data_IF_235477724545
#
_entry.id   IF_235477724545
#
_cell.length_a   1.000
_cell.length_b   1.000
_cell.length_c   1.000
_cell.angle_alpha   90.00
_cell.angle_beta   90.00
_cell.angle_gamma   90.00
#
_symmetry.space_group_name_H-M   'P 1'
#
loop_
_entity.id
_entity.type
_entity.pdbx_description
1 polymer ?
#
# COMPACT_ATOMS: atom_id res chain seq x y z
N UNK A 1 -4.80 10.69 22.20
CA UNK A 1 -6.13 9.86 21.94
C UNK A 1 -7.39 10.39 21.78
N UNK A 2 -8.43 10.43 20.99
CA UNK A 2 -9.04 11.12 20.71
C UNK A 2 -10.56 10.71 20.24
N UNK A 3 -11.66 11.21 20.40
CA UNK A 3 -12.90 10.54 20.07
C UNK A 3 -12.78 11.37 18.45
N UNK A 4 -13.28 10.34 17.48
CA UNK A 4 -13.10 10.75 16.12
C UNK A 4 -14.82 11.30 16.01
N UNK A 5 -14.85 11.77 14.28
CA UNK A 5 -16.45 11.99 13.84
C UNK A 5 -17.09 11.12 13.98
N UNK A 6 -16.58 9.75 13.80
CA UNK A 6 -17.83 8.75 13.66
C UNK A 6 -18.06 7.75 15.11
N UNK A 7 -17.66 8.70 16.33
CA UNK A 7 -17.93 8.26 17.63
C UNK A 7 -17.12 7.41 17.92
N UNK A 8 -16.10 6.99 17.11
CA UNK A 8 -14.87 5.47 17.65
C UNK A 8 -13.70 6.48 18.46
N UNK A 9 -13.36 5.99 19.57
CA UNK A 9 -12.10 6.22 19.93
C UNK A 9 -10.94 5.37 19.51
N UNK A 10 -9.91 6.63 19.18
CA UNK A 10 -8.80 5.68 18.77
C UNK A 10 -7.60 6.08 19.80
N UNK A 11 -6.27 5.48 19.82
CA UNK A 11 -5.04 6.01 20.38
C UNK A 11 -4.15 6.49 19.30
N UNK A 12 -4.41 8.25 19.28
CA UNK A 12 -3.59 8.66 17.74
C UNK A 12 -2.83 9.23 18.88
N UNK A 13 -1.45 9.37 18.19
CA UNK A 13 -0.02 10.06 19.11
C UNK A 13 0.20 10.64 18.26
N UNK A 14 0.17 11.82 17.79
CA UNK A 14 1.21 12.91 16.23
C UNK A 14 2.47 13.36 16.69
N UNK A 15 3.29 13.82 15.92
CA UNK A 15 4.31 13.75 16.26
C UNK A 15 4.52 14.85 16.99
N UNK A 16 3.63 16.12 17.26
CA UNK A 16 3.64 17.45 17.64
C UNK A 16 3.57 16.64 18.90
N UNK A 17 2.08 16.06 19.31
CA UNK A 17 1.99 15.32 20.78
C UNK A 17 3.88 14.30 21.31
N UNK A 18 4.43 13.81 20.55
CA UNK A 18 5.47 13.51 21.03
C UNK A 18 6.66 14.42 21.48
N UNK A 19 6.72 15.56 20.33
CA UNK A 19 7.71 16.52 20.81
C UNK A 19 7.07 17.27 21.90
N UNK A 20 5.89 17.41 22.25
CA UNK A 20 5.24 18.30 23.41
C UNK A 20 5.59 17.59 25.31
N UNK A 21 5.60 16.17 24.34
CA UNK A 21 5.71 15.46 25.65
C UNK A 21 7.49 14.87 26.13
N UNK A 22 7.98 15.91 25.43
CA UNK A 22 9.50 15.95 26.04
C UNK A 22 10.69 15.09 25.09
N UNK A 23 10.27 14.64 23.70
CA UNK A 23 11.16 13.93 22.85
C UNK A 23 11.59 15.52 22.21
N UNK A 24 13.06 15.35 22.09
CA UNK A 24 13.85 16.34 21.77
C UNK A 24 15.07 16.03 20.24
N UNK A 25 14.67 15.07 19.73
CA UNK A 25 15.51 14.38 18.60
C UNK A 25 15.00 14.66 17.37
N UNK A 26 14.31 15.39 16.92
CA UNK A 26 12.91 15.79 15.95
C UNK A 26 13.11 17.15 15.91
N UNK A 27 13.29 17.92 15.01
CA UNK A 27 12.66 19.33 14.65
C UNK A 27 11.65 19.58 13.80
N UNK A 28 10.71 19.63 14.42
CA UNK A 28 9.19 19.74 13.89
C UNK A 28 8.70 20.82 12.61
N UNK A 29 9.39 21.99 12.21
CA UNK A 29 9.44 23.10 11.70
C UNK A 29 10.20 22.50 10.24
N UNK A 30 11.48 21.59 11.20
CA UNK A 30 12.39 20.99 9.31
C UNK A 30 11.96 20.03 8.92
N UNK A 31 10.82 19.30 9.39
CA UNK A 31 10.23 17.90 8.82
C UNK A 31 8.42 18.76 7.98
N UNK A 32 8.46 20.07 8.99
CA UNK A 32 7.26 20.41 7.62
C UNK A 32 7.33 21.32 6.42
N UNK A 33 9.02 21.91 6.55
CA UNK A 33 9.41 22.64 5.76
C UNK A 33 9.93 21.20 4.37
N UNK A 34 10.27 20.19 4.72
CA UNK A 34 10.92 19.24 4.04
C UNK A 34 9.31 18.18 3.55
N UNK A 35 8.26 18.48 3.63
CA UNK A 35 7.53 17.70 3.29
C UNK A 35 6.04 18.50 2.65
N UNK A 36 5.72 18.21 1.69
CA UNK A 36 4.43 19.30 1.29
C UNK A 36 3.08 18.90 2.22
N UNK A 37 2.22 19.93 2.33
CA UNK A 37 1.27 19.83 3.44
C UNK A 37 0.43 18.52 3.92
N UNK A 38 -0.34 18.16 2.55
CA UNK A 38 -0.92 16.64 2.82
C UNK A 38 -0.25 15.38 3.17
N UNK A 39 1.57 15.65 2.54
CA UNK A 39 2.22 14.40 3.44
C UNK A 39 2.74 14.94 4.94
N UNK A 40 3.01 16.07 5.51
CA UNK A 40 3.08 16.10 6.72
C UNK A 40 1.60 15.53 7.90
N UNK A 41 0.68 16.50 7.10
CA UNK A 41 -0.87 15.72 7.79
C UNK A 41 -1.04 14.48 8.06
N UNK A 42 -0.75 13.62 6.46
CA UNK A 42 -1.17 12.59 6.72
C UNK A 42 0.32 11.53 7.53
N UNK A 43 1.29 11.91 7.75
CA UNK A 43 2.50 10.82 7.34
C UNK A 43 3.02 11.29 9.25
N UNK A 44 2.96 12.82 9.76
CA UNK A 44 3.11 13.08 10.85
C UNK A 44 1.95 13.43 12.19
N UNK A 45 0.44 14.34 11.68
CA UNK A 45 -0.43 14.60 12.05
C UNK A 45 -1.73 12.98 12.31
N UNK A 46 -1.58 12.52 11.78
CA UNK A 46 -2.19 10.99 10.77
C UNK A 46 -3.64 11.64 10.87
N UNK A 47 -3.76 12.39 10.19
CA UNK A 47 -4.80 12.57 9.33
C UNK A 47 -5.03 11.47 8.41
N UNK A 48 -6.37 10.74 8.02
CA UNK A 48 -6.75 10.43 7.04
C UNK A 48 -6.64 10.65 5.69
N UNK A 49 -5.75 10.26 4.72
CA UNK A 49 -6.06 10.34 3.33
C UNK A 49 -7.88 10.61 3.11
N UNK A 50 -8.19 11.89 2.36
CA UNK A 50 -9.68 11.89 2.22
C UNK A 50 -10.28 10.58 0.76
N UNK A 51 -11.11 10.49 0.77
CA UNK A 51 -11.60 9.82 -0.58
C UNK A 51 -11.37 10.72 -2.02
N UNK A 52 -10.71 10.11 -2.88
CA UNK A 52 -10.13 11.04 -4.13
C UNK A 52 -8.46 11.43 -4.08
N UNK A 53 -7.76 10.80 -2.92
CA UNK A 53 -6.71 11.52 -3.34
C UNK A 53 -5.80 9.87 -3.57
N UNK A 54 -6.29 8.70 -3.54
CA UNK A 54 -5.56 7.53 -3.61
C UNK A 54 -5.54 7.70 -4.92
N UNK A 55 -4.04 7.53 -5.46
CA UNK A 55 -3.48 7.27 -6.56
C UNK A 55 -4.29 6.55 -8.03
N UNK A 56 -5.01 5.52 -7.46
CA UNK A 56 -6.02 5.16 -8.00
C UNK A 56 -7.33 4.24 -7.16
N UNK A 57 -8.56 4.46 -8.29
CA UNK A 57 -9.71 3.99 -7.50
C UNK A 57 -9.78 2.41 -7.48
N UNK A 58 -9.62 1.55 -6.15
CA UNK A 58 -9.80 0.55 -5.59
C UNK A 58 -10.73 -0.21 -6.81
N UNK A 59 -12.16 -0.15 -7.21
CA UNK A 59 -12.84 -0.39 -7.67
C UNK A 59 -12.80 -0.67 -8.73
N UNK A 60 -12.07 0.40 -9.39
CA UNK A 60 -11.62 0.65 -11.21
C UNK A 60 -10.52 -0.51 -11.07
N UNK A 61 -9.43 -0.47 -10.44
CA UNK A 61 -8.80 -1.47 -10.41
C UNK A 61 -8.84 -2.79 -10.51
N UNK A 62 -10.10 -3.36 -9.74
CA UNK A 62 -10.86 -4.68 -9.72
C UNK A 62 -11.74 -4.76 -10.76
N UNK A 63 -12.32 -3.99 -11.22
CA UNK A 63 -12.84 -3.82 -13.01
C UNK A 63 -11.86 -4.07 -14.02
N UNK A 64 -10.67 -3.91 -13.91
CA UNK A 64 -9.58 -4.52 -14.76
C UNK A 64 -9.23 -6.08 -14.25
N UNK A 65 -10.18 -6.32 -13.58
CA UNK A 65 -9.39 -8.13 -13.86
C UNK A 65 -10.70 -8.59 -14.49
N UNK A 66 -9.94 -9.90 -15.26
CA UNK A 66 -10.58 -10.95 -16.08
C UNK A 66 -10.33 -11.91 -15.33
N UNK A 67 -11.75 -13.00 -15.88
CA UNK A 67 -11.41 -14.46 -15.48
C UNK A 67 -10.66 -15.07 -16.60
N UNK A 68 -9.24 -15.30 -15.75
CA UNK A 68 -8.12 -16.17 -16.52
C UNK A 68 -8.59 -17.25 -17.39
N UNK A 69 -9.69 -18.30 -16.84
CA UNK A 69 -10.07 -19.26 -17.68
C UNK A 69 -10.55 -18.99 -18.46
N UNK A 70 -10.98 -18.27 -18.94
CA UNK A 70 -11.79 -17.75 -20.82
C UNK A 70 -11.40 -17.18 -21.30
N UNK A 71 -10.89 -15.86 -20.79
CA UNK A 71 -10.28 -14.48 -20.98
C UNK A 71 -8.72 -14.94 -21.55
N UNK A 72 -7.79 -15.80 -20.88
CA UNK A 72 -6.61 -15.83 -20.97
C UNK A 72 -6.27 -17.61 -21.74
N UNK A 73 -6.25 -17.31 -23.07
CA UNK A 73 -5.89 -18.44 -23.91
C UNK A 73 -4.75 -19.35 -24.04
N UNK A 74 -4.05 -18.50 -23.32
CA UNK A 74 -2.46 -18.93 -23.32
C UNK A 74 -2.26 -19.67 -21.83
N UNK A 75 -3.29 -19.41 -20.62
CA UNK A 75 -3.08 -19.57 -19.59
C UNK A 75 -3.67 -21.19 -19.09
N UNK A 76 -2.88 -22.18 -18.70
CA UNK A 76 -3.28 -23.58 -18.36
C UNK A 76 -2.96 -23.95 -17.09
N UNK A 77 -3.96 -23.63 -16.14
CA UNK A 77 -3.81 -23.59 -14.63
C UNK A 77 -3.59 -24.89 -14.06
N UNK A 78 -4.07 -25.76 -14.92
CA UNK A 78 -3.46 -27.31 -14.03
C UNK A 78 -2.24 -28.05 -14.83
N UNK A 79 -1.91 -27.39 -16.29
CA UNK A 79 0.00 -27.65 -16.20
C UNK A 79 1.04 -27.54 -15.32
N UNK A 80 1.65 -28.48 -15.57
CA UNK A 80 3.27 -27.95 -14.84
C UNK A 80 3.86 -26.89 -15.02
N UNK A 81 3.29 -26.41 -16.16
CA UNK A 81 4.05 -25.16 -16.79
C UNK A 81 2.99 -24.47 -16.58
N UNK A 82 2.26 -23.05 -15.93
CA UNK A 82 0.82 -22.92 -16.87
C UNK A 82 1.04 -21.99 -18.07
N UNK A 83 2.36 -21.50 -18.40
CA UNK A 83 2.76 -20.44 -19.30
C UNK A 83 3.66 -21.26 -20.12
N UNK A 84 3.62 -22.31 -19.98
CA UNK A 84 5.21 -22.75 -20.67
C UNK A 84 6.45 -22.90 -20.26
N UNK A 85 7.11 -22.31 -21.56
CA UNK A 85 8.49 -21.73 -21.14
C UNK A 85 8.47 -20.14 -21.19
N UNK A 86 7.69 -19.62 -21.19
CA UNK A 86 7.76 -17.80 -20.94
C UNK A 86 8.37 -17.44 -20.08
N UNK A 87 9.07 -16.72 -19.66
CA UNK A 87 9.28 -15.59 -18.39
C UNK A 87 8.68 -15.17 -18.07
N UNK A 88 8.92 -14.95 -16.97
CA UNK A 88 7.71 -14.44 -16.03
C UNK A 88 8.78 -13.14 -15.36
N UNK A 89 7.74 -12.27 -14.52
CA UNK A 89 8.92 -11.32 -13.54
C UNK A 89 8.31 -12.06 -12.17
N UNK A 90 8.76 -11.88 -10.98
CA UNK A 90 8.15 -12.73 -9.42
C UNK A 90 8.78 -11.48 -8.54
N UNK A 91 7.49 -10.58 -7.88
CA UNK A 91 7.74 -10.08 -7.29
C UNK A 91 7.43 -10.48 -5.39
N UNK A 92 8.15 -10.36 -4.63
CA UNK A 92 7.97 -10.89 -3.31
C UNK A 92 8.10 -9.73 -2.05
N UNK A 93 6.60 -9.22 -1.52
CA UNK A 93 6.83 -8.71 -0.72
C UNK A 93 6.72 -9.45 0.82
N UNK A 94 7.93 -9.09 1.63
CA UNK A 94 8.34 -10.12 2.79
C UNK A 94 7.48 -9.37 4.03
N UNK A 95 7.19 -10.50 4.69
CA UNK A 95 6.11 -10.46 6.12
C UNK A 95 6.86 -9.96 6.92
N UNK A 96 6.89 -8.25 7.59
CA UNK A 96 7.37 -7.94 8.87
C UNK A 96 8.18 -9.27 9.99
N UNK A 97 9.12 -9.14 10.39
CA UNK A 97 9.67 -10.29 10.94
C UNK A 97 9.56 -10.63 12.31
N UNK A 98 8.60 -9.67 12.95
CA UNK A 98 7.78 -9.91 14.49
C UNK A 98 6.78 -11.01 14.48
N UNK A 99 6.58 -11.44 13.62
CA UNK A 99 5.51 -12.31 14.17
C UNK A 99 4.01 -11.91 14.49
N UNK A 100 4.10 -10.78 14.63
CA UNK A 100 2.60 -9.79 14.22
C UNK A 100 2.60 -8.99 12.90
N UNK A 101 3.78 -9.27 12.38
CA UNK A 101 3.54 -8.22 10.54
C UNK A 101 2.66 -8.61 9.44
N UNK A 102 1.92 -8.25 8.91
CA UNK A 102 1.17 -8.34 7.85
C UNK A 102 1.35 -9.71 6.89
N UNK A 103 0.27 -10.19 6.00
CA UNK A 103 0.74 -11.57 5.49
C UNK A 103 2.01 -10.92 4.21
N UNK A 104 3.12 -11.59 4.13
CA UNK A 104 3.94 -11.45 2.70
C UNK A 104 3.07 -11.69 1.70
N UNK A 105 3.46 -11.04 0.54
CA UNK A 105 2.41 -11.02 -0.37
C UNK A 105 3.60 -11.61 -1.71
N UNK A 106 2.69 -12.44 -2.40
CA UNK A 106 4.04 -12.77 -3.74
C UNK A 106 2.91 -12.70 -5.29
N UNK A 107 3.92 -12.00 -5.94
CA UNK A 107 3.05 -11.46 -7.60
C UNK A 107 4.04 -12.40 -8.37
N UNK A 108 2.59 -12.88 -9.30
CA UNK A 108 3.93 -13.66 -10.62
C UNK A 108 3.27 -12.94 -11.51
N UNK A 109 4.22 -12.43 -12.64
CA UNK A 109 3.75 -11.55 -13.68
C UNK A 109 4.18 -12.02 -15.15
N UNK A 110 3.20 -12.26 -15.84
CA UNK A 110 3.65 -12.61 -17.13
C UNK A 110 4.08 -11.21 -18.04
N UNK A 111 5.10 -10.82 -18.38
CA UNK A 111 5.25 -9.46 -18.80
C UNK A 111 4.60 -10.00 -20.72
N UNK A 112 4.30 -8.74 -21.12
CA UNK A 112 3.78 -8.76 -22.72
C UNK A 112 5.07 -9.11 -23.50
N UNK A 113 4.51 -10.07 -24.80
CA UNK A 113 5.40 -10.76 -25.23
C UNK A 113 6.10 -9.37 -26.73
N UNK A 114 5.62 -8.33 -26.72
CA UNK A 114 5.75 -6.86 -27.76
C UNK A 114 5.74 -5.66 -26.86
N UNK A 115 6.62 -5.15 -27.08
CA UNK A 115 6.20 -3.30 -26.59
C UNK A 115 4.60 -2.91 -26.97
N UNK A 116 3.85 -2.13 -25.90
CA UNK A 116 2.74 -1.60 -26.20
C UNK A 116 3.02 -0.21 -27.01
#
# INVERSE_FOLDING_TARGET
>A
GLICPDRTWRQIVTLEDVVNHGWKHTDIDEIRDENTEDEFLNLYMCEFVREGESAFNLNILIGCGVDGYDDWKDWKPFAPRPMGNRPVWIGYDANGSSGNGDSGAVSVVVPPAVPG
#
